data_IF_439470572088
#
_entry.id   IF_439470572088
#
_cell.length_a   1.000
_cell.length_b   1.000
_cell.length_c   1.000
_cell.angle_alpha   90.00
_cell.angle_beta   90.00
_cell.angle_gamma   90.00
#
_symmetry.space_group_name_H-M   'P 1'
#
loop_
_entity.id
_entity.type
_entity.pdbx_description
1 polymer ?
#
# COMPACT_ATOMS: atom_id res chain seq x y z
N UNK A 1 -17.70 -14.44 27.89
CA UNK A 1 -16.17 -14.16 27.07
C UNK A 1 -16.54 -12.94 27.09
N UNK A 2 -15.69 -12.01 27.55
CA UNK A 2 -15.91 -10.55 27.54
C UNK A 2 -14.78 -10.37 26.40
N UNK A 3 -14.90 -9.30 25.62
CA UNK A 3 -14.89 -8.59 23.84
C UNK A 3 -13.04 -8.26 24.22
N UNK A 4 -12.95 -7.77 25.57
CA UNK A 4 -11.05 -7.89 26.13
C UNK A 4 -10.93 -9.17 26.27
N UNK A 5 -10.89 -10.44 26.15
CA UNK A 5 -10.41 -11.48 26.43
C UNK A 5 -9.78 -12.11 25.28
N UNK A 6 -10.66 -11.56 24.24
CA UNK A 6 -9.47 -11.44 22.64
C UNK A 6 -8.55 -10.69 22.29
N UNK A 7 -8.42 -9.23 22.93
CA UNK A 7 -7.31 -8.35 22.65
C UNK A 7 -6.47 -8.97 23.61
N UNK A 8 -5.02 -8.56 23.14
CA UNK A 8 -3.53 -8.86 23.40
C UNK A 8 -3.70 -7.38 24.08
N UNK A 9 -2.93 -7.43 25.57
CA UNK A 9 -3.01 -6.57 26.85
C UNK A 9 -1.59 -6.08 26.34
N UNK A 10 -1.00 -4.97 27.21
CA UNK A 10 0.13 -3.96 26.76
C UNK A 10 1.27 -4.75 27.42
N UNK A 11 1.21 -5.41 28.01
CA UNK A 11 2.16 -6.55 28.16
C UNK A 11 2.53 -7.87 27.33
N UNK A 12 1.55 -8.31 26.89
CA UNK A 12 1.10 -9.31 25.66
C UNK A 12 2.30 -9.02 24.28
N UNK A 13 1.23 -7.32 23.74
CA UNK A 13 2.40 -6.85 22.66
C UNK A 13 3.95 -6.44 22.52
N UNK A 14 4.40 -7.25 24.16
CA UNK A 14 5.89 -7.14 24.09
C UNK A 14 6.54 -5.64 23.41
N UNK A 15 5.96 -4.69 23.91
CA UNK A 15 6.77 -3.62 23.24
C UNK A 15 6.38 -2.42 24.08
N UNK A 16 7.11 -2.00 25.36
CA UNK A 16 6.86 -1.27 25.73
C UNK A 16 7.52 0.45 25.90
N UNK A 17 8.11 0.55 25.17
CA UNK A 17 8.65 1.70 24.29
C UNK A 17 7.01 2.35 23.05
N UNK A 18 5.75 1.49 23.02
CA UNK A 18 5.01 2.33 22.30
C UNK A 18 4.39 3.03 22.51
N UNK A 19 3.93 3.88 22.64
CA UNK A 19 2.62 4.89 22.82
C UNK A 19 1.08 4.76 22.60
N UNK A 20 1.31 3.58 21.87
CA UNK A 20 0.05 3.09 21.19
C UNK A 20 -0.80 2.18 22.40
N UNK A 21 -2.13 2.72 22.15
CA UNK A 21 -2.66 1.56 23.13
C UNK A 21 -2.88 0.25 22.62
N UNK A 22 -2.96 -1.27 23.54
CA UNK A 22 -3.27 -2.30 23.46
C UNK A 22 -4.50 -2.38 22.64
N UNK A 23 -5.50 -1.14 22.42
CA UNK A 23 -6.66 -1.22 21.33
C UNK A 23 -7.56 -0.33 21.71
N UNK A 24 -8.02 0.12 21.05
CA UNK A 24 -9.66 1.05 20.67
C UNK A 24 -10.49 0.26 20.25
N UNK A 25 -11.90 1.40 20.67
CA UNK A 25 -13.30 1.28 20.69
C UNK A 25 -13.53 2.27 19.74
N UNK A 26 -15.15 2.32 18.97
CA UNK A 26 -15.35 3.31 18.18
C UNK A 26 -13.98 3.00 17.11
N UNK A 27 -13.99 2.15 16.43
CA UNK A 27 -13.57 2.32 14.77
C UNK A 27 -14.36 1.65 14.26
N UNK A 28 -14.70 2.19 12.28
CA UNK A 28 -15.08 1.14 11.44
C UNK A 28 -14.17 0.17 10.72
N UNK A 29 -14.46 -0.62 10.72
CA UNK A 29 -13.44 -1.55 10.06
C UNK A 29 -14.34 -2.38 9.26
N UNK A 30 -13.85 -1.86 7.81
CA UNK A 30 -14.81 -2.80 6.58
C UNK A 30 -13.14 -3.64 6.03
N UNK A 31 -14.04 -4.91 5.56
CA UNK A 31 -13.19 -5.70 4.49
C UNK A 31 -13.09 -5.34 3.27
N UNK A 32 -11.66 -5.03 2.56
CA UNK A 32 -12.15 -4.86 1.04
C UNK A 32 -11.61 -6.18 0.43
N UNK A 33 -12.61 -7.03 -0.05
CA UNK A 33 -12.47 -8.20 -0.51
C UNK A 33 -11.53 -7.92 -1.65
N UNK A 34 -10.92 -9.08 -2.60
CA UNK A 34 -10.10 -8.68 -3.72
C UNK A 34 -9.68 -7.33 -3.87
N UNK A 35 -8.25 -7.62 -4.97
CA UNK A 35 -7.60 -6.26 -4.81
C UNK A 35 -8.75 -4.98 -5.87
N UNK A 36 -9.39 -5.30 -6.89
CA UNK A 36 -10.15 -4.49 -7.40
C UNK A 36 -10.71 -3.55 -6.67
N UNK A 37 -11.75 -4.00 -5.52
CA UNK A 37 -12.36 -3.56 -4.37
C UNK A 37 -11.45 -2.51 -3.70
N UNK A 38 -10.16 -3.16 -3.00
CA UNK A 38 -9.23 -2.46 -2.87
C UNK A 38 -8.92 -0.98 -3.37
N UNK A 39 -8.50 -1.59 -4.43
CA UNK A 39 -7.54 -0.15 -5.71
C UNK A 39 -8.48 0.80 -6.08
N UNK A 40 -9.96 0.55 -6.13
CA UNK A 40 -11.05 0.95 -6.61
C UNK A 40 -11.57 2.22 -5.17
N UNK A 41 -11.58 1.65 -4.05
CA UNK A 41 -11.31 2.66 -2.78
C UNK A 41 -10.52 3.45 -2.74
N UNK A 42 -8.91 2.71 -2.47
CA UNK A 42 -8.28 3.61 -2.73
C UNK A 42 -7.89 5.27 -3.38
N UNK A 43 -8.43 4.64 -5.01
CA UNK A 43 -8.55 5.56 -5.83
C UNK A 43 -9.38 6.64 -4.95
N UNK A 44 -10.51 6.69 -5.10
CA UNK A 44 -11.67 7.18 -4.38
C UNK A 44 -11.38 7.68 -3.14
N UNK A 45 -10.08 7.49 -2.33
CA UNK A 45 -10.01 8.43 -1.00
C UNK A 45 -8.89 9.06 -1.73
N UNK A 46 -7.81 8.87 -2.14
CA UNK A 46 -6.67 9.64 -2.74
C UNK A 46 -7.34 10.46 -3.72
N UNK A 47 -8.15 10.48 -4.16
CA UNK A 47 -8.87 11.70 -5.46
C UNK A 47 -9.58 12.66 -4.74
N UNK A 48 -10.03 12.55 -3.21
CA UNK A 48 -11.04 12.77 -2.24
C UNK A 48 -9.46 14.21 -1.30
N UNK A 49 -8.58 14.09 -1.72
CA UNK A 49 -7.53 14.64 -1.11
C UNK A 49 -7.18 16.23 -1.76
N UNK A 50 -7.09 16.87 -0.40
CA UNK A 50 -6.83 18.31 -1.13
C UNK A 50 -5.42 18.72 -0.33
N UNK A 51 -4.71 20.39 -0.74
CA UNK A 51 -3.78 20.76 -0.44
C UNK A 51 -3.91 20.76 1.35
N UNK A 52 -2.46 19.97 1.64
CA UNK A 52 -2.26 20.18 3.13
C UNK A 52 -3.30 18.66 3.59
N UNK A 53 -3.58 18.13 3.29
CA UNK A 53 -3.97 16.51 3.39
C UNK A 53 -2.90 15.77 3.36
N UNK A 54 -3.00 14.53 3.89
CA UNK A 54 -1.62 13.60 4.02
C UNK A 54 -2.03 12.07 3.34
N UNK A 55 -0.89 11.62 2.75
CA UNK A 55 -0.95 10.88 2.06
C UNK A 55 0.43 10.17 2.40
N UNK A 56 0.21 8.89 3.19
CA UNK A 56 2.01 8.21 3.55
C UNK A 56 1.04 6.62 3.46
N UNK A 57 2.06 6.18 2.66
CA UNK A 57 2.33 4.66 2.14
C UNK A 57 3.24 3.79 2.92
N UNK A 58 3.25 2.59 3.06
CA UNK A 58 4.16 1.63 2.62
C UNK A 58 4.37 0.51 1.77
N UNK A 59 4.78 -0.15 1.20
CA UNK A 59 4.96 -1.33 0.42
C UNK A 59 6.52 -2.15 0.38
N UNK A 60 5.82 -3.38 0.30
CA UNK A 60 7.08 -4.18 0.37
C UNK A 60 7.71 -4.62 -1.11
N UNK A 61 6.83 -4.47 -2.25
CA UNK A 61 6.54 -4.02 -3.73
C UNK A 61 6.06 -3.18 -4.27
N UNK A 62 6.30 -1.87 -4.80
CA UNK A 62 5.12 -0.88 -5.79
C UNK A 62 5.86 -1.45 -7.29
N UNK A 63 4.70 -1.82 -8.20
CA UNK A 63 4.85 -1.54 -9.73
C UNK A 63 4.25 -0.35 -9.88
N UNK A 64 4.69 0.97 -10.59
CA UNK A 64 4.39 2.43 -10.80
C UNK A 64 3.46 2.40 -11.85
N UNK A 65 3.03 1.25 -12.57
CA UNK A 65 2.74 1.20 -13.87
C UNK A 65 1.37 0.15 -13.75
N UNK A 66 1.34 -0.20 -12.38
CA UNK A 66 -0.24 -0.89 -11.96
C UNK A 66 -1.19 -0.09 -12.28
N UNK A 67 -2.15 -0.49 -12.96
CA UNK A 67 -3.79 0.02 -12.64
C UNK A 67 -4.64 0.18 -12.06
N UNK A 68 -5.44 0.95 -11.17
CA UNK A 68 -6.24 0.61 -10.21
C UNK A 68 -7.77 0.93 -10.55
N UNK A 69 -7.79 1.17 -12.22
CA UNK A 69 -9.41 0.79 -12.27
C UNK A 69 -8.96 0.59 -13.91
N UNK A 70 -9.64 -0.01 -14.42
CA UNK A 70 -10.08 -0.29 -16.14
C UNK A 70 -9.43 0.86 -16.91
N UNK A 71 -8.59 1.40 -17.24
CA UNK A 71 -8.20 2.36 -18.34
C UNK A 71 -6.97 3.29 -16.88
N UNK A 72 -7.12 2.92 -16.14
CA UNK A 72 -6.40 3.80 -14.90
C UNK A 72 -7.06 4.50 -14.04
N UNK A 73 -6.76 5.32 -13.57
CA UNK A 73 -4.77 5.63 -13.71
C UNK A 73 -3.84 4.54 -12.66
N UNK A 74 -2.67 4.82 -13.10
CA UNK A 74 -1.82 4.13 -12.55
C UNK A 74 -1.32 4.60 -10.92
N UNK A 75 -0.68 3.55 -10.43
CA UNK A 75 -0.21 3.96 -9.02
C UNK A 75 0.79 5.26 -9.02
N UNK A 76 1.38 5.78 -10.12
CA UNK A 76 1.97 6.48 -10.15
C UNK A 76 1.50 8.13 -10.82
N UNK A 77 0.48 7.67 -11.50
CA UNK A 77 -0.45 8.84 -12.10
C UNK A 77 -1.18 9.42 -10.78
N UNK A 78 -2.04 8.88 -9.82
CA UNK A 78 -2.64 8.73 -8.56
C UNK A 78 -1.78 9.58 -7.81
N UNK A 79 -0.27 8.90 -7.38
CA UNK A 79 0.34 9.91 -6.20
C UNK A 79 1.08 11.02 -6.39
N UNK A 80 1.57 10.86 -7.96
CA UNK A 80 2.40 12.53 -8.57
C UNK A 80 1.07 13.05 -8.76
N UNK A 81 -0.40 12.84 -9.07
CA UNK A 81 -1.43 14.15 -9.23
C UNK A 81 -1.84 14.56 -7.56
N UNK A 82 -1.66 13.55 -6.56
CA UNK A 82 -2.19 13.98 -5.61
C UNK A 82 -1.04 15.27 -4.76
N UNK A 83 0.55 14.64 -4.94
CA UNK A 83 1.70 15.80 -5.06
C UNK A 83 1.58 16.93 -5.31
N UNK A 84 1.12 16.94 -6.81
CA UNK A 84 0.78 18.28 -7.08
C UNK A 84 0.04 19.11 -7.07
N UNK A 85 -1.43 18.27 -6.15
CA UNK A 85 -2.33 19.11 -5.81
C UNK A 85 -1.63 20.04 -4.59
N UNK A 86 -1.08 19.39 -3.98
CA UNK A 86 -0.50 19.91 -2.60
C UNK A 86 -0.65 18.88 -1.35
N UNK A 87 -0.80 17.51 -2.24
CA UNK A 87 -1.05 16.67 -0.59
C UNK A 87 0.43 16.40 -0.08
N UNK A 88 0.45 15.96 0.99
CA UNK A 88 1.77 15.72 1.26
C UNK A 88 2.07 14.46 1.28
N UNK A 89 2.77 13.85 0.58
CA UNK A 89 2.59 12.49 -0.11
C UNK A 89 4.22 11.72 0.47
N UNK A 90 3.79 10.63 1.24
CA UNK A 90 5.33 10.38 2.18
C UNK A 90 5.36 8.65 1.99
N UNK A 91 6.70 8.23 1.35
CA UNK A 91 6.64 6.98 1.20
C UNK A 91 7.90 6.32 2.10
N UNK A 92 7.83 5.06 2.49
CA UNK A 92 8.77 4.05 2.61
C UNK A 92 8.86 2.76 1.99
N UNK A 93 9.75 2.58 1.55
CA UNK A 93 9.69 1.25 0.33
C UNK A 93 10.70 0.48 0.43
N UNK A 94 10.52 -1.01 0.06
CA UNK A 94 11.68 -1.74 0.70
C UNK A 94 12.79 -1.54 -0.37
N UNK A 95 14.32 -2.04 -0.02
CA UNK A 95 15.50 -1.76 -0.86
C UNK A 95 16.12 -3.13 -0.87
N UNK A 96 15.43 -4.21 -2.03
CA UNK A 96 16.64 -5.74 -1.74
C UNK A 96 17.85 -5.29 -1.42
N UNK A 97 18.68 -6.30 -1.02
CA UNK A 97 19.96 -6.27 -0.69
C UNK A 97 20.77 -7.05 -1.81
N UNK A 98 20.07 -8.05 -2.27
CA UNK A 98 20.68 -8.68 -3.38
C UNK A 98 20.31 -8.12 -4.81
N UNK A 99 20.92 -8.03 -6.03
CA UNK A 99 21.40 -7.40 -6.91
C UNK A 99 20.58 -8.88 -7.59
N UNK A 100 20.24 -9.98 -7.41
CA UNK A 100 19.62 -11.37 -8.12
C UNK A 100 17.90 -11.39 -7.41
N UNK A 101 17.66 -10.75 -6.79
CA UNK A 101 15.98 -10.17 -6.62
C UNK A 101 15.40 -9.13 -7.97
N UNK A 102 16.26 -9.03 -9.13
CA UNK A 102 16.48 -7.95 -9.70
C UNK A 102 15.13 -7.43 -10.71
N UNK A 103 13.73 -7.07 -10.12
CA UNK A 103 13.02 -7.18 -10.66
C UNK A 103 12.14 -5.86 -9.51
N UNK A 104 12.03 -6.05 -8.62
CA UNK A 104 11.32 -4.86 -7.43
C UNK A 104 12.37 -3.73 -7.06
N UNK A 105 13.67 -3.68 -6.77
CA UNK A 105 14.29 -2.20 -6.64
C UNK A 105 14.03 -1.52 -8.02
N UNK A 106 14.40 -1.62 -9.31
CA UNK A 106 13.90 -0.77 -10.06
C UNK A 106 12.58 0.05 -10.18
N UNK A 107 11.90 -0.81 -10.26
CA UNK A 107 10.41 -0.21 -9.99
C UNK A 107 10.15 0.53 -8.85
N UNK A 108 10.39 0.18 -7.51
CA UNK A 108 10.29 1.07 -6.29
C UNK A 108 11.26 2.45 -6.48
N UNK A 109 12.69 2.18 -7.43
CA UNK A 109 13.04 3.75 -7.68
C UNK A 109 12.47 4.43 -8.32
N UNK A 110 12.09 3.94 -9.56
CA UNK A 110 11.53 4.13 -10.21
C UNK A 110 9.90 5.02 -9.88
N UNK A 111 9.41 4.43 -8.95
CA UNK A 111 8.11 5.34 -8.42
C UNK A 111 8.21 6.20 -7.72
N UNK A 112 9.43 6.22 -6.48
CA UNK A 112 10.07 7.40 -5.95
C UNK A 112 10.42 8.84 -6.35
N UNK A 113 11.13 8.54 -7.77
CA UNK A 113 11.43 9.18 -8.36
C UNK A 113 10.98 10.03 -9.05
N UNK A 114 9.60 9.78 -9.69
CA UNK A 114 8.34 10.04 -10.14
C UNK A 114 7.57 11.16 -9.06
N UNK A 115 7.60 10.63 -7.86
CA UNK A 115 6.40 11.09 -6.91
C UNK A 115 7.86 12.43 -5.98
N UNK A 116 9.00 12.40 -5.83
CA UNK A 116 9.92 13.46 -5.95
C UNK A 116 9.63 14.19 -6.66
N UNK A 117 9.73 14.30 -7.75
CA UNK A 117 9.81 15.13 -8.84
C UNK A 117 8.31 15.75 -9.08
N UNK A 118 7.33 15.54 -8.24
CA UNK A 118 5.82 15.63 -8.56
C UNK A 118 5.86 16.52 -6.98
N UNK A 119 6.86 16.92 -5.94
CA UNK A 119 6.69 17.45 -5.06
C UNK A 119 6.51 16.04 -3.71
N UNK A 120 6.44 15.27 -3.57
CA UNK A 120 6.62 13.97 -2.78
C UNK A 120 7.78 13.82 -1.82
N UNK A 121 7.51 12.77 -1.12
CA UNK A 121 9.08 12.09 -1.06
C UNK A 121 8.63 10.84 -0.69
N UNK A 122 9.80 9.98 -1.02
CA UNK A 122 9.92 8.27 -0.88
C UNK A 122 11.40 8.10 -0.63
N UNK A 123 11.19 7.42 0.23
CA UNK A 123 12.54 7.14 1.37
C UNK A 123 12.66 5.23 1.14
N UNK A 124 13.94 4.88 0.51
CA UNK A 124 14.25 3.22 0.72
C UNK A 124 14.42 3.08 2.27
N UNK A 125 14.11 2.62 3.07
CA UNK A 125 14.08 2.23 4.24
C UNK A 125 14.51 0.23 4.75
N UNK A 126 16.15 0.60 5.20
CA UNK A 126 16.58 -0.66 5.00
C UNK A 126 17.34 -0.84 6.55
N UNK A 127 16.66 -0.76 7.12
CA UNK A 127 16.77 -0.99 8.88
C UNK A 127 15.98 -2.13 9.02
N UNK A 128 16.42 -3.25 8.36
CA UNK A 128 15.96 -4.79 8.85
C UNK A 128 17.69 -5.40 8.97
N UNK A 129 16.97 -6.68 9.40
CA UNK A 129 18.28 -7.62 9.97
C UNK A 129 18.39 -7.83 8.38
N UNK A 130 19.53 -8.89 8.80
CA UNK A 130 20.42 -9.57 7.21
C UNK A 130 19.26 -10.68 6.91
N UNK A 131 18.83 -10.58 5.80
CA UNK A 131 17.89 -11.50 4.85
C UNK A 131 15.92 -11.11 5.75
N UNK A 132 15.88 -9.88 6.14
CA UNK A 132 14.46 -8.91 6.57
C UNK A 132 14.34 -8.29 5.65
N UNK A 133 12.90 -7.88 5.58
CA UNK A 133 12.21 -7.01 4.94
C UNK A 133 11.23 -6.43 5.74
N UNK A 134 11.25 -5.06 5.11
CA UNK A 134 9.35 -4.32 5.59
C UNK A 134 8.29 -4.81 4.77
N UNK A 135 7.80 -5.91 5.24
CA UNK A 135 6.57 -6.78 4.79
C UNK A 135 5.22 -6.02 4.54
N UNK A 136 5.08 -4.70 5.59
CA UNK A 136 3.97 -3.37 5.78
C UNK A 136 3.22 -3.47 4.49
N UNK A 137 2.01 -3.58 4.27
CA UNK A 137 1.31 -2.87 3.34
C UNK A 137 0.30 -1.99 3.75
N UNK A 138 0.78 -0.77 3.86
CA UNK A 138 -0.37 0.49 4.67
C UNK A 138 -0.14 1.75 4.02
N UNK A 139 -1.61 2.01 3.42
CA UNK A 139 -1.76 3.67 3.43
C UNK A 139 -2.50 4.21 4.40
N UNK A 140 -1.93 5.20 4.70
CA UNK A 140 -2.80 6.23 5.35
C UNK A 140 -3.15 7.45 5.19
N UNK A 141 -4.29 8.11 4.87
CA UNK A 141 -4.82 9.26 4.45
C UNK A 141 -5.07 9.72 5.95
N UNK A 142 -4.85 11.14 6.03
CA UNK A 142 -5.30 12.11 6.44
C UNK A 142 -5.91 13.97 6.79
N UNK A 143 -6.49 14.00 7.16
CA UNK A 143 -7.17 15.23 6.82
C UNK A 143 -7.09 16.14 7.97
N UNK A 144 -5.83 16.86 8.27
CA UNK A 144 -6.14 17.38 9.32
C UNK A 144 -7.47 18.22 9.56
N UNK A 145 -7.98 19.14 8.63
CA UNK A 145 -9.07 19.81 9.05
C UNK A 145 -9.86 19.21 9.51
N UNK A 146 -10.26 18.01 9.15
CA UNK A 146 -11.56 16.85 9.48
C UNK A 146 -10.88 15.65 9.82
N UNK A 147 -10.52 14.84 10.83
CA UNK A 147 -9.84 13.83 11.12
C UNK A 147 -11.27 13.00 11.15
N UNK A 148 -11.87 13.09 11.43
CA UNK A 148 -13.69 12.19 11.36
C UNK A 148 -13.22 11.54 9.73
N UNK A 149 -12.66 12.07 8.92
CA UNK A 149 -12.14 11.17 7.26
C UNK A 149 -11.14 10.66 7.26
N UNK A 150 -10.41 10.37 8.40
CA UNK A 150 -8.99 9.58 8.53
C UNK A 150 -9.23 8.17 7.82
N UNK A 151 -8.50 7.78 7.08
CA UNK A 151 -8.83 6.47 6.37
C UNK A 151 -7.17 5.75 6.94
N UNK A 152 -7.05 4.49 6.76
CA UNK A 152 -5.89 3.83 6.98
C UNK A 152 -6.45 2.35 5.98
N UNK A 153 -5.66 1.96 5.33
CA UNK A 153 -5.77 0.69 4.65
C UNK A 153 -4.47 -0.48 5.24
N UNK A 154 -4.87 -1.50 5.91
CA UNK A 154 -4.09 -2.74 6.24
C UNK A 154 -4.31 -3.68 5.71
N UNK A 155 -3.34 -4.70 5.07
CA UNK A 155 -3.65 -5.68 5.10
C UNK A 155 -2.60 -6.60 3.89
N UNK A 156 -2.98 -7.44 2.90
CA UNK A 156 -2.15 -8.14 2.32
C UNK A 156 -1.86 -8.27 0.92
N UNK A 157 -2.32 -6.97 0.43
CA UNK A 157 -2.41 -6.21 -0.89
C UNK A 157 -1.21 -5.27 -0.97
N UNK A 158 0.07 -5.35 -1.57
CA UNK A 158 0.66 -4.80 -2.29
C UNK A 158 -0.01 -3.34 -3.26
N UNK A 159 1.15 -2.40 -3.86
CA UNK A 159 0.59 -1.55 -4.74
C UNK A 159 1.53 -1.81 -5.69
N UNK A 160 1.04 -3.43 -6.80
CA UNK A 160 1.70 -3.93 -7.76
C UNK A 160 1.01 -4.71 -8.55
N UNK A 161 1.81 -5.19 -9.61
CA UNK A 161 1.20 -6.40 -10.52
C UNK A 161 0.37 -7.72 -9.83
N UNK A 162 -0.63 -8.30 -10.57
CA UNK A 162 -0.94 -9.79 -10.03
C UNK A 162 -1.65 -8.92 -8.72
N UNK A 163 -2.35 -8.18 -8.28
CA UNK A 163 -3.16 -7.70 -6.82
C UNK A 163 -4.60 -7.39 -7.76
N UNK A 164 -4.73 -6.65 -8.57
CA UNK A 164 -5.91 -6.46 -9.19
C UNK A 164 -6.99 -7.71 -9.46
N UNK A 165 -7.58 -8.54 -8.86
CA UNK A 165 -7.87 -9.97 -9.08
C UNK A 165 -9.40 -8.94 -8.32
N UNK A 166 -10.27 -9.95 -9.20
CA UNK A 166 -11.80 -9.67 -8.57
C UNK A 166 -12.53 -10.93 -7.91
N UNK A 167 -13.91 -10.73 -7.74
CA UNK A 167 -14.98 -11.88 -7.49
C UNK A 167 -14.86 -13.39 -7.88
N UNK A 168 -14.59 -12.94 -9.80
CA UNK A 168 -13.99 -13.90 -10.87
C UNK A 168 -13.41 -15.03 -10.68
N UNK A 169 -12.04 -14.60 -9.72
CA UNK A 169 -10.72 -15.23 -9.73
C UNK A 169 -10.13 -15.44 -10.92
N UNK A 170 -10.64 -14.82 -12.62
CA UNK A 170 -9.81 -15.10 -13.58
C UNK A 170 -8.46 -14.42 -13.47
N UNK A 171 -8.31 -13.53 -12.68
CA UNK A 171 -6.80 -12.94 -12.54
C UNK A 171 -6.38 -11.63 -12.87
N UNK A 172 -5.78 -10.93 -12.13
CA UNK A 172 -5.37 -9.76 -12.52
C UNK A 172 -5.01 -9.82 -14.12
N UNK A 173 -5.02 -8.60 -14.53
CA UNK A 173 -5.29 -8.05 -16.34
C UNK A 173 -3.36 -7.79 -16.44
N UNK A 174 -2.48 -7.17 -15.12
CA UNK A 174 -1.68 -7.21 -15.28
C UNK A 174 -0.75 -8.16 -14.30
N UNK A 175 -0.71 -9.52 -14.78
CA UNK A 175 -0.06 -10.38 -14.33
C UNK A 175 1.71 -10.05 -13.89
N UNK A 176 2.30 -10.66 -13.07
CA UNK A 176 3.68 -10.94 -13.41
C UNK A 176 4.02 -12.57 -13.58
N UNK A 177 5.38 -12.22 -14.45
CA UNK A 177 5.79 -13.61 -15.11
C UNK A 177 5.99 -14.75 -13.47
N UNK A 178 4.73 -16.06 -13.76
CA UNK A 178 5.12 -17.47 -12.83
C UNK A 178 5.83 -17.81 -13.40
N UNK A 179 6.61 -18.89 -12.60
CA UNK A 179 7.46 -19.89 -13.26
C UNK A 179 6.32 -20.71 -13.75
N UNK A 180 7.05 -21.37 -14.97
CA UNK A 180 5.81 -22.47 -16.00
C UNK A 180 5.56 -23.48 -15.36
N UNK A 181 6.14 -24.04 -14.09
CA UNK A 181 5.18 -24.81 -13.25
C UNK A 181 4.51 -24.57 -12.70
N UNK A 182 3.68 -23.49 -12.68
CA UNK A 182 2.34 -22.63 -12.09
C UNK A 182 1.35 -22.55 -13.59
N UNK A 183 1.60 -22.81 -14.18
CA UNK A 183 0.74 -22.77 -15.96
C UNK A 183 1.80 -21.13 -16.69
N UNK A 184 0.56 -20.99 -17.33
CA UNK A 184 0.82 -19.95 -18.62
C UNK A 184 -0.54 -18.78 -17.61
N UNK A 185 0.01 -17.73 -17.39
CA UNK A 185 -1.14 -16.45 -17.48
C UNK A 185 -2.09 -16.63 -17.81
N UNK A 186 -3.69 -17.16 -17.32
CA UNK A 186 -4.38 -17.35 -17.53
C UNK A 186 -5.02 -15.91 -18.40
N UNK A 187 -4.75 -16.10 -20.08
CA UNK A 187 -5.34 -15.14 -20.58
C UNK A 187 -6.98 -15.41 -21.69
N UNK A 188 -7.44 -14.49 -20.69
CA UNK A 188 -9.04 -14.35 -21.13
C UNK A 188 -9.41 -13.22 -22.16
N UNK A 189 -9.50 -14.12 -23.31
CA UNK A 189 -9.97 -12.83 -24.12
C UNK A 189 -10.78 -11.96 -23.84
#
# INVERSE_FOLDING_TARGET
MNIADWFLTDEERGNPDSAIPAWCEGNLAEPLIHGSTYFDQLVTEVEALSTGDHLFFTDWRGDPDQKLRDGGPTIRDLFCRAAERGVVVKGLVWRSHLDKLAYSEEENRHLGEAIERAGGEVLLDQRVRIGGSHHQKLVVIRHPGAPERDVAFAGGIDLCHSRRDDASHRGDPQAVQMAKRYGGASAVA
#
